data_IF_911437460055
#
_entry.id   IF_911437460055
#
_cell.length_a   1.000
_cell.length_b   1.000
_cell.length_c   1.000
_cell.angle_alpha   90.00
_cell.angle_beta   90.00
_cell.angle_gamma   90.00
#
_symmetry.space_group_name_H-M   'P 1'
#
loop_
_entity.id
_entity.type
_entity.pdbx_description
1 polymer ?
#
# COMPACT_ATOMS: atom_id res chain seq x y z
N UNK A 1 -12.52 -24.05 52.82
CA UNK A 1 -11.21 -24.65 52.72
C UNK A 1 -11.41 -24.93 51.27
N UNK A 2 -12.09 -25.60 50.92
CA UNK A 2 -12.58 -26.53 49.26
C UNK A 2 -13.21 -25.37 48.75
N UNK A 3 -13.44 -24.03 48.77
CA UNK A 3 -14.08 -23.25 48.02
C UNK A 3 -12.66 -22.41 47.84
N UNK A 4 -11.62 -22.04 48.83
CA UNK A 4 -10.51 -21.63 48.06
C UNK A 4 -9.48 -22.67 47.23
N UNK A 5 -9.58 -23.68 47.03
CA UNK A 5 -8.59 -24.45 46.18
C UNK A 5 -9.33 -24.42 45.08
N UNK A 6 -11.02 -24.61 45.32
CA UNK A 6 -11.60 -24.33 43.37
C UNK A 6 -10.97 -23.05 42.37
N UNK A 7 -11.23 -22.32 43.26
CA UNK A 7 -10.91 -20.81 43.01
C UNK A 7 -9.29 -20.46 42.49
N UNK A 8 -8.40 -21.58 42.88
CA UNK A 8 -7.18 -21.63 43.01
C UNK A 8 -6.56 -22.21 41.42
N UNK A 9 -7.49 -23.16 41.34
CA UNK A 9 -7.68 -23.74 40.23
C UNK A 9 -8.17 -22.99 38.95
N UNK A 10 -9.15 -22.62 39.38
CA UNK A 10 -9.93 -21.47 38.07
C UNK A 10 -8.45 -20.76 37.62
N UNK A 11 -7.63 -19.84 38.29
CA UNK A 11 -7.21 -19.24 38.13
C UNK A 11 -5.46 -19.81 37.46
N UNK A 12 -5.10 -21.04 38.17
CA UNK A 12 -4.63 -21.72 37.17
C UNK A 12 -5.00 -22.15 35.68
N UNK A 13 -6.25 -22.64 36.06
CA UNK A 13 -6.31 -22.90 34.53
C UNK A 13 -6.62 -21.54 33.12
N UNK A 14 -7.57 -20.72 33.56
CA UNK A 14 -7.13 -19.00 32.85
C UNK A 14 -5.67 -18.61 32.55
N UNK A 15 -4.87 -18.58 33.56
CA UNK A 15 -3.68 -18.51 33.42
C UNK A 15 -2.95 -19.21 32.12
N UNK A 16 -3.33 -20.94 32.20
CA UNK A 16 -3.15 -21.28 31.16
C UNK A 16 -3.63 -21.54 29.57
N UNK A 17 -4.76 -21.06 29.88
CA UNK A 17 -5.67 -20.76 28.47
C UNK A 17 -5.02 -19.78 27.82
N UNK A 18 -5.25 -18.41 28.51
CA UNK A 18 -4.08 -17.45 27.87
C UNK A 18 -2.96 -17.50 27.65
N UNK A 19 -1.89 -18.33 28.57
CA UNK A 19 -0.48 -18.67 27.22
C UNK A 19 -1.08 -19.33 26.01
N UNK A 20 -1.83 -20.50 26.13
CA UNK A 20 -1.68 -21.07 25.11
C UNK A 20 -2.08 -20.05 24.07
N UNK A 21 -3.05 -19.73 24.07
CA UNK A 21 -3.44 -18.53 22.85
C UNK A 21 -2.73 -17.49 22.78
N UNK A 22 -1.87 -16.91 23.59
CA UNK A 22 -0.12 -15.73 22.70
C UNK A 22 0.09 -16.78 22.26
N UNK A 23 0.88 -18.18 22.94
CA UNK A 23 1.68 -18.99 21.96
C UNK A 23 1.28 -19.22 20.65
N UNK A 24 0.05 -19.94 20.73
CA UNK A 24 -0.85 -19.83 19.08
C UNK A 24 -0.38 -18.77 18.62
N UNK A 25 -1.25 -17.44 18.42
CA UNK A 25 -0.83 -16.33 17.98
C UNK A 25 0.65 -16.05 17.40
N UNK A 26 1.55 -16.00 18.49
CA UNK A 26 3.01 -16.02 18.20
C UNK A 26 3.47 -17.08 17.16
N UNK A 27 3.11 -18.03 17.19
CA UNK A 27 3.08 -18.90 15.95
C UNK A 27 2.49 -18.78 14.73
N UNK A 28 1.73 -17.38 14.86
CA UNK A 28 1.30 -17.50 13.01
C UNK A 28 1.67 -16.02 12.81
N UNK A 29 2.00 -15.42 13.80
CA UNK A 29 3.30 -14.14 13.77
C UNK A 29 4.05 -14.49 12.73
N UNK A 30 5.35 -15.68 13.00
CA UNK A 30 6.36 -15.50 12.36
C UNK A 30 5.85 -16.51 10.78
N UNK A 31 4.86 -16.94 10.49
CA UNK A 31 4.74 -17.31 9.40
C UNK A 31 4.33 -15.74 8.24
N UNK A 32 3.85 -14.79 8.82
CA UNK A 32 3.70 -13.33 8.17
C UNK A 32 5.14 -12.74 8.04
N UNK A 33 6.28 -13.31 8.20
CA UNK A 33 7.41 -12.56 8.49
C UNK A 33 7.11 -11.49 7.28
N UNK A 34 7.88 -10.22 7.77
CA UNK A 34 7.46 -9.05 7.11
C UNK A 34 8.01 -9.58 5.76
N UNK A 35 7.07 -9.17 4.53
CA UNK A 35 7.71 -9.20 3.11
C UNK A 35 9.02 -8.82 2.98
N UNK A 36 10.33 -9.26 2.38
CA UNK A 36 11.06 -8.20 2.85
C UNK A 36 11.18 -7.03 1.67
N UNK A 37 11.50 -5.86 2.38
CA UNK A 37 11.16 -4.71 0.96
C UNK A 37 12.40 -4.38 0.24
N UNK A 38 12.16 -5.11 -1.47
CA UNK A 38 13.16 -4.61 -2.12
C UNK A 38 12.81 -3.12 -2.75
N UNK A 39 14.20 -2.41 -2.39
CA UNK A 39 14.59 -0.89 -3.12
C UNK A 39 14.72 -0.95 -4.06
N UNK A 40 14.64 0.36 -4.83
CA UNK A 40 14.68 0.32 -6.09
C UNK A 40 15.98 0.77 -6.51
N UNK A 41 17.20 0.37 -7.11
CA UNK A 41 18.52 0.47 -7.70
C UNK A 41 18.78 1.33 -8.49
N UNK A 42 18.01 1.74 -9.26
CA UNK A 42 17.97 2.87 -10.61
C UNK A 42 18.24 3.75 -10.03
N UNK A 43 18.98 5.24 -9.36
CA UNK A 43 18.60 6.30 -9.34
C UNK A 43 17.59 7.26 -9.63
N UNK A 44 17.61 7.08 -11.22
CA UNK A 44 16.81 7.88 -12.33
C UNK A 44 14.98 7.46 -12.11
N UNK A 45 14.93 6.49 -10.87
CA UNK A 45 13.26 6.66 -10.46
C UNK A 45 13.37 7.27 -9.38
N UNK A 46 13.97 7.65 -8.60
CA UNK A 46 13.94 8.16 -7.52
C UNK A 46 13.55 9.54 -7.85
N UNK A 47 12.46 10.06 -7.07
CA UNK A 47 11.51 10.98 -7.07
C UNK A 47 10.20 11.25 -6.49
N UNK A 48 9.54 12.37 -6.69
CA UNK A 48 7.99 12.16 -6.94
C UNK A 48 7.22 12.13 -8.70
N UNK A 49 5.79 11.07 -8.52
CA UNK A 49 5.48 11.23 -9.62
C UNK A 49 3.81 11.75 -9.57
N UNK A 50 3.19 12.66 -10.10
CA UNK A 50 1.65 12.76 -9.78
C UNK A 50 1.58 12.90 -11.48
N UNK A 51 -0.15 12.71 -10.83
CA UNK A 51 -1.43 12.27 -11.45
C UNK A 51 -2.28 13.27 -11.04
N UNK A 52 -2.94 14.04 -11.84
CA UNK A 52 -3.97 15.00 -11.05
C UNK A 52 -4.99 15.24 -12.12
N UNK A 53 -6.08 14.60 -11.35
CA UNK A 53 -7.48 14.58 -12.31
C UNK A 53 -8.49 15.73 -11.45
N UNK A 54 -8.78 16.71 -12.16
CA UNK A 54 -9.92 17.83 -11.44
C UNK A 54 -11.14 18.09 -12.75
N UNK A 55 -12.47 18.20 -12.01
CA UNK A 55 -13.44 18.62 -13.21
C UNK A 55 -14.05 19.86 -12.81
N UNK A 56 -13.36 20.79 -13.74
CA UNK A 56 -13.62 22.45 -13.62
C UNK A 56 -14.88 22.50 -14.21
N UNK A 57 -15.60 21.74 -14.27
CA UNK A 57 -17.61 22.43 -14.97
C UNK A 57 -18.27 22.17 -13.56
N UNK A 58 -17.91 21.74 -12.58
CA UNK A 58 -18.44 21.60 -11.16
C UNK A 58 -17.67 22.47 -10.46
N UNK A 59 -18.59 23.30 -9.46
CA UNK A 59 -18.23 23.78 -8.37
C UNK A 59 -18.76 23.87 -7.23
N UNK A 60 -17.74 23.42 -5.68
CA UNK A 60 -16.32 23.47 -6.09
C UNK A 60 -15.97 22.42 -6.76
N UNK A 61 -15.03 22.16 -8.05
CA UNK A 61 -14.43 21.36 -8.63
C UNK A 61 -13.86 20.30 -7.70
N UNK A 62 -14.32 19.03 -7.90
CA UNK A 62 -13.81 17.89 -7.39
C UNK A 62 -12.34 17.35 -7.89
N UNK A 63 -11.45 17.34 -7.41
CA UNK A 63 -10.38 16.52 -7.46
C UNK A 63 -9.52 15.25 -6.93
N UNK A 64 -8.75 14.66 -7.50
CA UNK A 64 -8.22 13.06 -6.95
C UNK A 64 -6.69 13.60 -7.42
N UNK A 65 -5.66 13.26 -6.78
CA UNK A 65 -4.16 13.33 -7.14
C UNK A 65 -3.91 12.01 -6.32
N UNK A 66 -3.26 11.51 -7.75
CA UNK A 66 -2.04 10.18 -6.92
C UNK A 66 -0.87 10.54 -7.32
N UNK A 67 0.01 9.72 -6.04
CA UNK A 67 1.49 10.06 -5.85
C UNK A 67 2.23 9.23 -6.25
N UNK A 68 2.90 9.01 -6.57
CA UNK A 68 4.10 7.77 -6.34
C UNK A 68 5.14 7.95 -6.08
N UNK A 69 5.82 7.97 -4.80
CA UNK A 69 6.96 9.06 -4.39
C UNK A 69 8.08 7.35 -4.20
N UNK A 70 9.14 7.77 -5.00
CA UNK A 70 10.49 6.62 -4.53
C UNK A 70 11.67 7.33 -4.08
N UNK A 71 12.18 6.61 -3.19
CA UNK A 71 13.00 6.90 -2.58
C UNK A 71 14.58 5.95 -2.29
N UNK A 72 15.65 5.88 -1.74
CA UNK A 72 16.07 4.99 -2.08
C UNK A 72 15.77 3.21 -0.77
N UNK A 73 14.92 4.08 0.39
CA UNK A 73 14.82 3.20 1.75
C UNK A 73 13.09 3.00 1.57
N UNK A 74 12.10 3.86 0.63
CA UNK A 74 10.92 3.82 0.28
C UNK A 74 10.28 4.24 -0.90
N UNK A 75 9.24 3.25 -1.23
CA UNK A 75 8.25 3.43 -1.96
C UNK A 75 6.77 3.63 -1.78
N UNK A 76 6.35 4.91 -2.08
CA UNK A 76 4.73 5.33 -0.82
C UNK A 76 4.23 5.55 -2.63
N UNK A 77 2.64 4.65 -2.46
CA UNK A 77 1.60 4.76 -3.36
C UNK A 77 0.74 5.75 -2.66
N UNK A 78 0.55 7.25 -3.51
CA UNK A 78 -0.98 7.76 -2.46
C UNK A 78 -1.78 8.21 -3.54
N UNK A 79 -3.22 8.10 -2.78
CA UNK A 79 -4.48 8.84 -3.35
C UNK A 79 -5.42 9.90 -2.48
N UNK A 80 -5.50 11.00 -2.90
CA UNK A 80 -6.13 11.64 -1.83
C UNK A 80 -7.24 12.63 -3.01
N UNK A 81 -7.90 12.80 -2.46
CA UNK A 81 -9.62 13.77 -3.11
C UNK A 81 -10.78 13.26 -2.92
N UNK A 82 -11.63 13.35 -4.36
CA UNK A 82 -13.13 13.07 -3.56
C UNK A 82 -13.27 11.21 -4.18
N UNK A 83 -13.70 10.96 -2.50
CA UNK A 83 -14.02 9.67 -2.41
C UNK A 83 -12.72 8.66 -2.32
N UNK A 84 -11.63 9.44 -2.52
CA UNK A 84 -10.30 8.93 -2.73
C UNK A 84 -8.97 9.36 -1.40
N UNK A 85 -8.62 8.04 -0.55
CA UNK A 85 -8.14 8.17 0.29
C UNK A 85 -7.54 6.99 0.83
N UNK A 86 -5.83 7.07 0.40
CA UNK A 86 -5.22 5.86 0.78
C UNK A 86 -3.72 6.44 0.76
N UNK A 87 -2.81 5.58 1.59
CA UNK A 87 -1.53 5.61 1.26
C UNK A 87 -0.83 4.47 1.81
N UNK A 88 -0.34 3.78 0.82
CA UNK A 88 0.75 2.27 0.89
C UNK A 88 2.15 2.32 0.72
N UNK A 89 2.71 1.65 1.62
CA UNK A 89 3.84 1.02 1.25
C UNK A 89 4.37 0.20 0.28
N UNK A 90 5.13 0.29 -0.58
CA UNK A 90 5.62 -0.67 -1.82
C UNK A 90 6.82 -1.04 -2.05
N UNK A 91 6.73 -2.10 -2.36
CA UNK A 91 8.12 -2.83 -2.82
C UNK A 91 8.47 -3.38 -4.23
N UNK A 92 9.57 -3.35 -4.20
CA UNK A 92 10.18 -3.45 -6.01
C UNK A 92 9.87 -4.82 -6.16
N UNK A 93 8.49 -5.00 -7.50
CA UNK A 93 8.27 -6.54 -7.46
C UNK A 93 9.64 -6.83 -8.94
N UNK A 94 9.93 -5.93 -9.82
CA UNK A 94 10.44 -5.81 -11.34
C UNK A 94 10.79 -4.30 -11.71
N UNK A 95 12.25 -4.40 -11.77
CA UNK A 95 13.26 -3.11 -12.42
C UNK A 95 13.76 -3.38 -13.78
N UNK A 96 13.06 -3.47 -14.57
CA UNK A 96 14.15 -2.59 -16.02
C UNK A 96 14.60 -1.41 -16.58
N UNK A 97 15.08 -1.36 -17.41
CA UNK A 97 15.40 -0.24 -18.04
C UNK A 97 14.33 1.20 -17.91
N UNK A 98 12.96 0.64 -18.68
CA UNK A 98 11.78 1.40 -18.95
C UNK A 98 10.61 1.40 -18.34
N UNK A 99 10.50 0.32 -16.94
CA UNK A 99 9.63 -0.01 -16.23
C UNK A 99 9.89 -0.88 -14.79
N UNK A 100 9.08 -0.30 -14.33
CA UNK A 100 9.11 -0.16 -12.50
C UNK A 100 8.10 -0.50 -12.35
N UNK A 101 7.68 -1.81 -11.76
CA UNK A 101 6.74 -2.56 -10.85
C UNK A 101 6.96 -2.85 -9.90
N UNK A 102 6.11 -2.50 -8.98
CA UNK A 102 5.88 -2.20 -7.53
C UNK A 102 4.67 -2.81 -6.90
N UNK A 103 4.89 -3.97 -5.65
CA UNK A 103 4.12 -4.82 -5.30
C UNK A 103 3.35 -3.83 -4.02
N UNK A 104 2.23 -4.19 -3.11
CA UNK A 104 1.67 -3.58 -1.81
C UNK A 104 2.82 -4.34 -0.97
N UNK A 105 2.98 -4.05 0.00
CA UNK A 105 3.76 -4.43 1.36
C UNK A 105 2.84 -4.06 2.96
N UNK A 106 2.27 -2.85 2.85
CA UNK A 106 1.53 -2.35 3.85
C UNK A 106 0.64 -0.83 3.57
N UNK A 107 -0.33 -0.93 4.20
CA UNK A 107 -0.99 0.36 4.34
C UNK A 107 -0.59 1.12 5.04
N UNK A 108 -0.55 2.91 5.15
CA UNK A 108 -0.06 3.60 5.96
C UNK A 108 -1.15 4.08 6.29
N UNK A 109 -2.14 4.33 6.03
CA UNK A 109 -3.34 5.05 6.61
C UNK A 109 -3.87 3.99 6.94
N UNK A 110 -4.66 4.65 7.72
CA UNK A 110 -5.73 4.28 8.98
C UNK A 110 -7.32 3.69 8.39
N UNK A 111 -7.38 5.10 7.88
CA UNK A 111 -8.93 5.80 7.15
C UNK A 111 -8.39 5.91 5.25
N UNK A 112 -9.10 4.88 5.07
CA UNK A 112 -9.04 4.07 3.76
C UNK A 112 -10.22 4.12 3.21
N UNK A 113 -10.36 5.10 1.78
CA UNK A 113 -11.55 5.28 1.24
C UNK A 113 -11.41 4.58 -0.23
N UNK A 114 -10.33 3.82 -0.57
CA UNK A 114 -10.25 3.14 -1.64
C UNK A 114 -10.90 1.17 -1.20
N UNK A 115 -11.31 0.88 -2.31
CA UNK A 115 -11.55 -0.23 -1.93
C UNK A 115 -10.10 -1.59 -2.40
N UNK A 116 -10.02 -2.11 -1.40
CA UNK A 116 -9.14 -3.12 -1.15
C UNK A 116 -8.52 -3.13 -1.80
N UNK A 117 -6.53 -2.44 -1.61
CA UNK A 117 -5.81 -2.18 -1.69
C UNK A 117 -5.11 -3.50 -1.22
N UNK A 118 -4.48 -4.61 -1.82
CA UNK A 118 -3.77 -5.64 -0.96
C UNK A 118 -3.03 -6.66 -1.96
N UNK A 119 -2.72 -7.34 -0.94
CA UNK A 119 -1.53 -8.34 -1.85
C UNK A 119 -2.00 -9.38 -3.15
N UNK A 120 -3.87 -9.42 -2.70
CA UNK A 120 -4.00 -10.04 -4.27
C UNK A 120 -3.86 -9.45 -5.86
N UNK A 121 -3.87 -8.08 -5.79
CA UNK A 121 -3.27 -7.38 -7.14
C UNK A 121 -2.18 -7.12 -6.95
N UNK A 122 -1.40 -7.85 -8.00
CA UNK A 122 -0.25 -7.47 -8.17
C UNK A 122 0.34 -7.69 -9.44
N UNK A 123 0.93 -6.26 -10.33
CA UNK A 123 1.34 -5.37 -9.74
C UNK A 123 0.77 -4.28 -9.13
N UNK A 124 0.73 -3.54 -7.62
CA UNK A 124 -0.28 -2.38 -7.35
C UNK A 124 -0.18 -1.33 -8.28
N UNK A 125 1.09 -0.88 -8.39
CA UNK A 125 1.46 0.13 -9.77
C UNK A 125 2.44 -0.08 -10.38
N UNK A 126 2.62 0.28 -11.48
CA UNK A 126 3.57 0.23 -12.69
C UNK A 126 3.87 1.98 -13.16
N UNK A 127 5.36 2.52 -12.79
CA UNK A 127 6.16 3.14 -13.82
C UNK A 127 6.95 3.05 -14.92
N UNK A 128 6.14 3.72 -15.83
CA UNK A 128 7.26 3.47 -17.09
C UNK A 128 7.84 4.82 -17.62
N UNK A 129 9.50 4.93 -17.85
CA UNK A 129 9.84 5.43 -18.70
C UNK A 129 9.81 5.60 -20.53
N UNK A 130 9.18 6.31 -21.10
CA UNK A 130 9.56 6.37 -22.64
C UNK A 130 9.71 7.66 -23.29
N UNK A 131 10.33 7.62 -24.28
CA UNK A 131 10.76 8.78 -24.72
C UNK A 131 10.83 10.34 -23.56
N UNK A 132 11.69 10.52 -22.65
CA UNK A 132 11.57 12.11 -21.45
C UNK A 132 10.78 12.01 -20.99
N UNK A 133 9.45 10.89 -20.98
CA UNK A 133 8.36 10.77 -20.39
C UNK A 133 7.87 9.81 -19.57
N UNK A 134 7.25 9.85 -18.31
CA UNK A 134 6.85 9.07 -17.29
C UNK A 134 5.57 8.60 -17.17
N UNK A 135 4.97 7.52 -17.27
CA UNK A 135 3.96 6.78 -17.33
C UNK A 135 3.18 5.88 -15.70
N UNK A 136 1.97 6.39 -15.24
CA UNK A 136 1.30 5.72 -14.29
C UNK A 136 0.61 4.29 -14.70
N UNK A 137 0.39 3.39 -14.36
CA UNK A 137 -0.44 2.46 -14.60
C UNK A 137 -0.96 1.23 -13.13
N UNK A 138 -2.29 1.42 -13.15
CA UNK A 138 -2.54 0.77 -11.91
C UNK A 138 -4.14 0.40 -11.73
N UNK A 139 -4.47 -0.46 -11.24
CA UNK A 139 -5.99 -0.74 -11.02
C UNK A 139 -6.78 0.08 -9.93
N UNK A 140 -5.66 0.53 -9.16
CA UNK A 140 -6.38 1.89 -8.32
C UNK A 140 -6.38 3.62 -9.00
N UNK A 141 -5.80 3.61 -10.68
CA UNK A 141 -6.15 5.00 -10.90
C UNK A 141 -6.77 4.46 -12.34
N UNK A 142 -7.97 5.76 -11.98
CA UNK A 142 -8.33 5.92 -13.10
C UNK A 142 -8.27 7.21 -14.18
N UNK A 143 -8.29 7.20 -14.94
CA UNK A 143 -8.08 8.25 -15.70
C UNK A 143 -9.75 9.25 -16.56
N UNK A 144 -9.28 10.26 -16.71
CA UNK A 144 -10.35 11.01 -17.00
C UNK A 144 -11.68 10.47 -17.76
N UNK A 145 -11.85 9.25 -18.43
CA UNK A 145 -12.88 8.50 -18.72
C UNK A 145 -13.27 7.92 -18.02
N UNK A 146 -12.60 7.11 -16.31
CA UNK A 146 -12.92 6.73 -15.58
C UNK A 146 -12.21 5.12 -16.16
N UNK A 147 -11.74 5.07 -16.82
CA UNK A 147 -10.72 3.60 -16.92
C UNK A 147 -9.87 3.68 -16.43
N UNK A 148 -9.95 2.01 -15.78
CA UNK A 148 -8.47 1.81 -15.23
C UNK A 148 -7.30 0.86 -15.58
N UNK A 149 -6.32 0.68 -15.35
CA UNK A 149 -5.28 -0.15 -15.56
C UNK A 149 -4.78 0.40 -17.13
N UNK A 150 -4.88 1.84 -17.25
CA UNK A 150 -4.36 2.46 -18.31
C UNK A 150 -3.14 3.52 -18.02
N UNK A 151 -1.89 3.43 -19.26
CA UNK A 151 -0.55 4.04 -18.55
C UNK A 151 -1.42 5.56 -19.29
N UNK A 152 -0.94 6.26 -17.94
CA UNK A 152 -1.72 7.95 -17.83
C UNK A 152 -0.01 8.29 -17.43
N UNK A 153 -0.07 10.28 -18.52
CA UNK A 153 1.40 10.15 -18.36
C UNK A 153 1.12 10.73 -17.06
N UNK A 154 2.53 11.07 -16.32
CA UNK A 154 2.42 11.51 -14.75
C UNK A 154 3.79 12.44 -15.24
N UNK A 155 3.66 13.94 -13.92
CA UNK A 155 4.53 14.39 -13.97
C UNK A 155 5.80 14.41 -13.04
N UNK A 156 6.85 14.42 -13.40
CA UNK A 156 7.84 14.27 -11.92
C UNK A 156 8.10 15.46 -11.27
N UNK A 157 7.92 16.00 -10.36
CA UNK A 157 8.07 17.11 -9.48
C UNK A 157 8.96 16.96 -8.59
N UNK A 158 9.62 15.89 -8.12
CA UNK A 158 11.02 15.66 -7.63
C UNK A 158 12.05 14.95 -7.84
#
# INVERSE_FOLDING_TARGET
MEDGEVYHNYFTNEKRYFKEIKEKYDDQEPEESPTPIVAVQNHKWFGEYEYFISDTTVVPSPFIEYILSIAADQCVFSGNGQMTAFEVQCSVKTETKDKLSLDFVKSLSEDTLMPNIDRNVSPTVNLYYRKGKYYLESPFISNTEGKKNVKIECRKIK
#
